data_IF_504426489781
#
_entry.id   IF_504426489781
#
_cell.length_a   1.000
_cell.length_b   1.000
_cell.length_c   1.000
_cell.angle_alpha   90.00
_cell.angle_beta   90.00
_cell.angle_gamma   90.00
#
_symmetry.space_group_name_H-M   'P 1'
#
loop_
_entity.id
_entity.type
_entity.pdbx_description
1 polymer ?
#
# COMPACT_ATOMS: atom_id res chain seq x y z
N UNK A 1 -9.90 1.92 -8.99
CA UNK A 1 -10.62 2.27 -7.90
C UNK A 1 -9.45 2.31 -6.72
N UNK A 2 -8.91 1.14 -6.48
CA UNK A 2 -8.21 0.39 -5.36
C UNK A 2 -7.04 1.11 -6.00
N UNK A 3 -6.29 1.81 -7.08
CA UNK A 3 -5.01 2.77 -7.73
C UNK A 3 -5.15 4.24 -7.09
N UNK A 4 -6.80 4.54 -6.82
CA UNK A 4 -6.96 5.94 -6.50
C UNK A 4 -6.49 6.20 -5.34
N UNK A 5 -6.79 4.94 -4.25
CA UNK A 5 -6.79 5.31 -2.60
C UNK A 5 -5.54 4.44 -2.57
N UNK A 6 -4.60 3.96 -2.91
CA UNK A 6 -3.38 3.82 -2.86
C UNK A 6 -2.74 5.48 -2.80
N UNK A 7 -2.48 5.70 -3.90
CA UNK A 7 -2.07 6.93 -4.81
C UNK A 7 -2.53 7.71 -2.86
N UNK A 8 -3.57 8.24 -3.08
CA UNK A 8 -3.99 9.33 -2.20
C UNK A 8 -3.71 8.85 -0.21
N UNK A 9 -3.45 8.38 -0.26
CA UNK A 9 -2.66 6.98 0.91
C UNK A 9 -1.50 7.43 0.96
N UNK A 10 -0.83 7.63 0.34
CA UNK A 10 1.01 7.87 -0.23
C UNK A 10 1.56 6.85 -0.70
N UNK A 11 1.25 5.72 -1.25
CA UNK A 11 2.20 4.91 -1.62
C UNK A 11 2.04 5.07 -2.97
N UNK A 12 3.53 4.68 -3.22
CA UNK A 12 4.10 4.83 -4.57
C UNK A 12 4.23 3.46 -5.25
N UNK A 13 3.79 3.28 -6.87
CA UNK A 13 4.13 1.30 -7.25
C UNK A 13 5.88 1.32 -6.95
N UNK A 14 6.23 0.19 -6.84
CA UNK A 14 7.12 -0.05 -7.39
C UNK A 14 7.31 -1.05 -8.64
N UNK A 15 7.39 0.01 -9.70
CA UNK A 15 7.60 -1.07 -11.06
C UNK A 15 8.71 -0.17 -11.68
N UNK A 16 9.42 -1.04 -12.37
CA UNK A 16 10.05 -0.45 -13.57
C UNK A 16 9.05 -0.04 -14.72
N UNK A 17 9.03 0.09 -15.39
CA UNK A 17 8.07 0.23 -16.35
C UNK A 17 7.01 -0.28 -17.12
N UNK A 18 5.33 -0.13 -16.45
CA UNK A 18 4.62 -0.05 -17.65
C UNK A 18 3.48 0.78 -17.46
N UNK A 19 3.36 1.14 -18.67
CA UNK A 19 2.73 2.24 -19.11
C UNK A 19 1.50 2.03 -18.88
N UNK A 20 0.70 2.41 -18.34
CA UNK A 20 -1.30 3.16 -17.41
C UNK A 20 -1.33 2.77 -16.43
N UNK A 21 -2.13 3.91 -15.96
CA UNK A 21 -2.96 4.02 -14.44
C UNK A 21 -3.83 2.99 -14.46
N UNK A 22 -3.11 1.98 -14.02
CA UNK A 22 -4.10 1.09 -13.74
C UNK A 22 -3.70 -0.10 -13.12
N UNK A 23 -4.51 -0.46 -11.68
CA UNK A 23 -3.45 -1.04 -10.71
C UNK A 23 -3.32 -2.86 -11.84
N UNK A 24 -2.32 -2.99 -11.78
CA UNK A 24 -2.06 -4.54 -12.36
C UNK A 24 -2.01 -5.57 -11.25
N UNK A 25 -2.60 -7.06 -11.52
CA UNK A 25 -2.69 -7.98 -11.23
C UNK A 25 -0.26 -8.38 -10.35
N UNK A 26 -0.68 -8.49 -9.11
CA UNK A 26 0.73 -8.60 -8.40
C UNK A 26 1.61 -7.69 -8.58
N UNK A 27 1.41 -6.00 -9.07
CA UNK A 27 2.04 -4.73 -8.61
C UNK A 27 1.58 -4.91 -6.91
N UNK A 28 3.79 -4.35 -6.81
CA UNK A 28 3.88 -3.76 -5.34
C UNK A 28 3.48 -2.51 -5.95
N UNK A 29 2.93 -2.00 -4.09
CA UNK A 29 3.39 -0.44 -3.72
C UNK A 29 3.72 0.05 -2.63
N UNK A 30 4.08 0.65 -2.44
CA UNK A 30 4.86 1.05 -1.04
C UNK A 30 4.84 2.58 -0.60
N UNK A 31 4.65 2.24 1.00
CA UNK A 31 4.90 3.53 1.47
C UNK A 31 5.84 3.69 2.49
N UNK A 32 7.04 4.05 2.11
CA UNK A 32 7.76 4.49 3.20
C UNK A 32 7.51 5.12 4.67
N UNK A 33 7.93 4.87 6.16
CA UNK A 33 7.17 5.10 7.18
C UNK A 33 8.87 5.00 8.39
N UNK A 34 8.54 5.99 9.31
CA UNK A 34 9.65 5.81 10.58
C UNK A 34 9.97 4.32 11.09
N UNK A 35 8.93 3.56 11.19
CA UNK A 35 8.97 2.25 11.78
C UNK A 35 9.70 1.02 10.68
N UNK A 36 9.72 1.66 9.18
CA UNK A 36 9.46 0.76 8.38
C UNK A 36 9.13 0.73 6.99
N UNK A 37 8.58 -0.28 5.88
CA UNK A 37 8.29 -0.06 4.78
C UNK A 37 6.31 -0.83 5.04
N UNK A 38 5.86 0.20 4.71
CA UNK A 38 3.96 -0.50 4.59
C UNK A 38 4.33 -1.32 2.74
N UNK A 39 3.71 -2.03 2.81
CA UNK A 39 3.93 -2.84 1.51
C UNK A 39 2.57 -3.28 1.15
N UNK A 40 1.84 -2.77 -0.07
CA UNK A 40 0.69 -3.23 -0.76
C UNK A 40 0.91 -3.95 -1.67
N UNK A 41 0.39 -5.66 -2.22
CA UNK A 41 0.60 -6.40 -3.10
C UNK A 41 -0.87 -6.50 -3.66
N UNK A 42 -1.18 -6.56 -5.09
CA UNK A 42 -2.39 -6.05 -5.76
C UNK A 42 -2.31 -7.84 -6.17
N UNK A 43 -3.78 -8.37 -6.06
CA UNK A 43 -3.93 -9.91 -6.40
C UNK A 43 -4.66 -9.86 -7.98
N UNK A 44 -4.38 -11.12 -8.36
CA UNK A 44 -5.01 -11.70 -9.57
C UNK A 44 -6.39 -10.99 -10.05
N UNK A 45 -6.95 -10.21 -9.14
CA UNK A 45 -8.66 -9.25 -9.63
C UNK A 45 -8.39 -8.15 -9.64
N UNK A 46 -7.46 -7.80 -9.13
CA UNK A 46 -7.52 -5.86 -9.11
C UNK A 46 -7.93 -5.26 -8.14
N UNK A 47 -8.81 -6.66 -7.12
CA UNK A 47 -9.61 -6.25 -6.35
C UNK A 47 -9.04 -6.43 -4.89
N UNK A 48 -8.05 -7.77 -4.31
CA UNK A 48 -7.70 -7.84 -3.57
C UNK A 48 -6.18 -7.53 -3.52
N UNK A 49 -6.26 -7.53 -2.21
CA UNK A 49 -4.81 -6.77 -1.55
C UNK A 49 -3.97 -7.21 -0.84
N UNK A 50 -2.69 -7.67 -0.90
CA UNK A 50 -2.12 -8.13 0.86
C UNK A 50 -1.42 -6.82 1.39
N UNK A 51 -1.41 -6.47 2.65
CA UNK A 51 -0.47 -5.46 2.70
C UNK A 51 -0.06 -6.04 4.31
N UNK A 52 0.95 -5.58 4.06
CA UNK A 52 2.60 -5.95 5.02
C UNK A 52 3.20 -5.31 5.51
N UNK A 53 3.60 -5.15 6.97
CA UNK A 53 4.45 -4.07 7.46
C UNK A 53 5.47 -4.27 8.42
N UNK A 54 6.29 -3.52 8.27
CA UNK A 54 7.30 -4.02 9.26
C UNK A 54 9.14 -3.31 7.96
N UNK A 55 9.88 -4.04 8.63
CA UNK A 55 10.87 -3.54 7.83
C UNK A 55 10.96 -4.75 6.04
N UNK A 56 11.75 -4.51 5.73
CA UNK A 56 12.02 -5.19 4.22
C UNK A 56 12.07 -6.32 3.67
N UNK A 57 12.79 -6.85 4.92
CA UNK A 57 13.34 -8.68 4.77
C UNK A 57 12.70 -9.09 5.78
N UNK A 58 11.20 -8.50 6.48
CA UNK A 58 10.92 -9.42 7.51
C UNK A 58 9.84 -8.79 8.07
N UNK A 59 9.01 -8.38 6.67
CA UNK A 59 7.81 -8.01 6.89
C UNK A 59 6.51 -8.70 7.15
N UNK A 60 5.52 -8.62 7.84
CA UNK A 60 4.34 -9.65 8.05
C UNK A 60 2.90 -9.22 7.33
N UNK A 61 2.70 -10.42 7.07
CA UNK A 61 1.31 -10.17 6.57
C UNK A 61 0.61 -9.79 7.76
N UNK A 62 -0.42 -8.14 7.40
CA UNK A 62 -1.13 -7.48 8.16
C UNK A 62 -2.96 -7.53 7.72
N UNK A 63 -2.69 -7.99 6.57
CA UNK A 63 -4.05 -7.79 5.97
C UNK A 63 -3.96 -8.67 4.58
N UNK A 64 -5.12 -8.88 3.86
CA UNK A 64 -5.69 -9.59 3.19
C UNK A 64 -7.08 -9.96 2.64
N UNK A 65 -7.51 -9.22 1.58
CA UNK A 65 -8.54 -9.12 1.24
C UNK A 65 -9.16 -7.96 0.36
N UNK A 66 -10.51 -7.64 0.04
CA UNK A 66 -10.52 -6.62 -0.49
C UNK A 66 -11.04 -5.34 -0.27
N UNK A 67 -10.09 -4.36 -0.39
CA UNK A 67 -10.29 -2.91 0.17
C UNK A 67 -11.87 -2.40 -0.61
N UNK A 68 -12.34 -1.91 -0.02
CA UNK A 68 -13.70 -1.13 -0.36
C UNK A 68 -13.52 -0.03 -0.66
N UNK A 69 -13.12 0.60 0.35
CA UNK A 69 -12.84 1.92 -0.01
C UNK A 69 -11.44 2.66 0.91
N UNK A 70 -11.09 4.31 0.36
CA UNK A 70 -10.06 4.68 0.90
C UNK A 70 -10.23 4.46 2.38
N UNK A 71 -11.06 4.57 3.37
CA UNK A 71 -10.99 4.98 4.82
C UNK A 71 -10.81 3.64 5.32
N UNK A 72 -11.25 2.97 4.70
CA UNK A 72 -10.97 0.93 5.20
C UNK A 72 -9.32 0.65 4.90
N UNK A 73 -9.12 1.43 3.43
CA UNK A 73 -7.28 1.11 3.59
C UNK A 73 -6.88 2.36 4.90
N UNK A 74 -6.90 3.58 4.84
CA UNK A 74 -6.11 4.45 6.20
C UNK A 74 -6.62 3.43 7.54
N UNK A 75 -7.56 2.86 7.57
CA UNK A 75 -7.47 2.41 8.81
C UNK A 75 -6.72 0.72 9.19
N UNK A 76 -5.93 0.11 7.87
CA UNK A 76 -6.04 -1.02 7.95
C UNK A 76 -3.90 -0.24 7.73
N UNK A 77 -4.01 0.75 7.39
CA UNK A 77 -2.59 1.41 7.68
C UNK A 77 -1.81 1.46 9.35
N UNK A 78 -0.87 1.01 9.65
CA UNK A 78 -0.05 0.99 11.08
C UNK A 78 -0.73 3.10 11.40
N UNK A 79 -0.99 3.32 12.45
CA UNK A 79 -0.92 4.62 12.62
C UNK A 79 0.27 5.45 12.32
N UNK A 80 0.46 6.05 11.39
CA UNK A 80 1.70 7.03 11.65
C UNK A 80 1.47 7.96 13.37
N UNK A 81 2.16 7.22 14.46
CA UNK A 81 2.11 8.09 15.29
C UNK A 81 2.69 8.70 15.28
N UNK A 82 2.11 10.57 14.96
CA UNK A 82 2.47 11.87 15.33
C UNK A 82 3.77 11.99 15.62
N UNK A 83 4.92 12.13 14.37
CA UNK A 83 6.15 12.64 14.63
C UNK A 83 6.10 13.42 13.69
N UNK A 84 6.19 14.99 12.86
CA UNK A 84 6.98 15.53 12.19
C UNK A 84 6.97 15.30 10.40
N UNK A 85 5.81 15.85 10.10
CA UNK A 85 5.92 16.03 8.57
C UNK A 85 6.24 17.47 8.19
N UNK A 86 7.88 17.89 8.64
CA UNK A 86 7.69 19.23 8.13
C UNK A 86 8.34 18.92 6.71
N UNK A 87 7.51 20.23 6.21
CA UNK A 87 7.96 20.57 4.80
C UNK A 87 8.94 20.49 4.06
#
# INVERSE_FOLDING_TARGET
>A
MLLTWLHNAGFFPIRWLSVGNHPQPHATYVRPGVAGVVRVVVLDTGQDAEVYTGTLFGAQLYYRGPIRNEAELQLLLPTCATAGWAA
#
